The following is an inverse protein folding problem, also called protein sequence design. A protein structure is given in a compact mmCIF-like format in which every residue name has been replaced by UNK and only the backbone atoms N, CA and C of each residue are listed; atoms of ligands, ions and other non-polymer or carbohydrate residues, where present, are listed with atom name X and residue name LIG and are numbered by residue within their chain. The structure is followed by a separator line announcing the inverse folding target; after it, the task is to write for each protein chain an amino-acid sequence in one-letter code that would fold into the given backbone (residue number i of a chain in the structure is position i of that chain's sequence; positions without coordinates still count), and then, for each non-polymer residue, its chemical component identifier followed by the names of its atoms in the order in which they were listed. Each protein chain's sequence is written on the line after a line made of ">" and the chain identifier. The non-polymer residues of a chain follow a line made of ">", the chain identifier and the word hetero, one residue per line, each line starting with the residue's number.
data_IF_563628731902
#
_entry.id   IF_563628731902
#
_cell.length_a   1.000
_cell.length_b   1.000
_cell.length_c   1.000
_cell.angle_alpha   90.00
_cell.angle_beta   90.00
_cell.angle_gamma   90.00
#
_symmetry.space_group_name_H-M   'P 1'
#
loop_
_entity.id
_entity.type
_entity.pdbx_description
1 polymer ?
#
# COMPACT_ATOMS: atom_id res chain seq x y z
N UNK A 1 6.30 -37.30 -17.36
CA UNK A 1 6.02 -37.41 -15.84
C UNK A 1 5.91 -36.17 -14.80
N UNK A 2 5.68 -34.75 -15.61
CA UNK A 2 5.14 -33.65 -14.62
C UNK A 2 4.31 -32.64 -14.82
N UNK A 3 3.01 -33.43 -15.12
CA UNK A 3 1.72 -32.44 -14.84
C UNK A 3 1.02 -32.66 -13.35
N UNK A 4 1.30 -33.45 -12.64
CA UNK A 4 0.81 -33.71 -11.23
C UNK A 4 1.43 -32.71 -10.33
N UNK A 5 2.52 -32.42 -10.33
CA UNK A 5 3.15 -31.14 -9.84
C UNK A 5 3.21 -29.78 -9.94
N UNK A 6 2.79 -29.62 -11.27
CA UNK A 6 2.42 -28.63 -11.63
C UNK A 6 0.65 -28.00 -11.35
N UNK A 7 0.15 -28.87 -11.42
CA UNK A 7 -1.30 -28.63 -10.96
C UNK A 7 -1.34 -28.63 -9.00
N UNK A 8 -0.75 -29.40 -8.72
CA UNK A 8 -0.28 -28.71 -7.31
C UNK A 8 -0.05 -27.51 -6.53
N UNK A 9 1.14 -27.41 -7.29
CA UNK A 9 2.03 -25.65 -7.23
C UNK A 9 0.43 -24.71 -7.51
N UNK A 10 -0.39 -24.45 -8.93
CA UNK A 10 -1.10 -23.78 -9.18
C UNK A 10 -2.11 -23.80 -8.17
N UNK A 11 -2.52 -25.13 -7.68
CA UNK A 11 -3.99 -25.30 -6.74
C UNK A 11 -3.32 -24.48 -5.01
N UNK A 12 -2.24 -24.89 -4.80
CA UNK A 12 -1.54 -24.32 -3.59
C UNK A 12 -1.70 -22.82 -3.54
N UNK A 13 -1.09 -21.86 -5.25
CA UNK A 13 -1.09 -20.06 -5.13
C UNK A 13 -2.49 -19.98 -4.87
N UNK A 14 -3.74 -20.87 -5.52
CA UNK A 14 -4.86 -20.25 -5.78
C UNK A 14 -5.84 -19.77 -4.07
N UNK A 15 -5.26 -21.23 -3.00
CA UNK A 15 -5.57 -21.03 -2.04
C UNK A 15 -4.76 -19.93 -0.94
N UNK A 16 -3.57 -19.85 -1.63
CA UNK A 16 -2.83 -18.75 -0.73
C UNK A 16 -3.48 -17.06 -1.10
N UNK A 17 -4.26 -17.24 -2.36
CA UNK A 17 -4.68 -15.76 -2.70
C UNK A 17 -6.34 -16.34 -2.04
N UNK A 18 -6.70 -16.90 -1.99
CA UNK A 18 -8.25 -17.36 -1.36
C UNK A 18 -8.24 -16.82 -0.07
N UNK A 19 -6.90 -16.79 1.10
CA UNK A 19 -6.53 -16.77 2.53
C UNK A 19 -6.10 -15.73 2.81
N UNK A 20 -5.69 -14.93 1.85
CA UNK A 20 -5.40 -13.26 1.66
C UNK A 20 -6.59 -12.74 1.72
N UNK A 21 -7.52 -13.15 0.30
CA UNK A 21 -8.99 -12.36 0.58
C UNK A 21 -9.93 -12.77 1.67
N UNK A 22 -9.80 -14.10 2.37
CA UNK A 22 -10.73 -14.28 3.27
C UNK A 22 -10.04 -13.17 4.89
N UNK A 23 -8.67 -13.21 4.68
CA UNK A 23 -8.37 -12.36 5.83
C UNK A 23 -8.70 -10.59 5.76
N UNK A 24 -8.97 -10.31 4.31
CA UNK A 24 -8.99 -9.07 4.40
C UNK A 24 -10.61 -8.89 3.94
N UNK A 25 -11.40 -9.86 3.85
CA UNK A 25 -12.84 -9.38 3.86
C UNK A 25 -13.18 -9.47 5.34
N UNK A 26 -12.67 -10.36 6.17
CA UNK A 26 -12.47 -10.53 7.91
C UNK A 26 -12.46 -9.12 8.81
N UNK A 27 -11.19 -8.38 7.71
CA UNK A 27 -11.26 -6.90 8.38
C UNK A 27 -11.82 -6.04 8.10
N UNK A 28 -12.29 -6.06 6.56
CA UNK A 28 -13.55 -5.63 6.59
C UNK A 28 -14.30 -5.62 7.14
N UNK A 29 -14.56 -6.35 7.53
CA UNK A 29 -16.14 -6.59 8.26
C UNK A 29 -16.53 -6.48 9.74
N UNK A 30 -15.14 -6.26 10.25
CA UNK A 30 -15.09 -5.98 11.35
C UNK A 30 -14.34 -4.55 12.01
N UNK A 31 -14.45 -3.74 11.06
CA UNK A 31 -14.06 -2.02 10.55
C UNK A 31 -12.64 -2.38 11.02
N UNK A 32 -11.32 -3.42 10.50
CA UNK A 32 -10.37 -3.04 10.56
C UNK A 32 -9.88 -3.06 9.21
N UNK A 33 -10.08 -3.20 8.11
CA UNK A 33 -9.84 -2.75 7.44
C UNK A 33 -8.91 -1.09 6.99
N UNK A 34 -8.06 -0.72 6.64
CA UNK A 34 -7.88 0.54 6.07
C UNK A 34 -6.84 0.35 4.76
N UNK A 35 -7.61 1.23 3.84
CA UNK A 35 -7.02 1.39 2.43
C UNK A 35 -6.47 2.55 2.39
N UNK A 36 -4.76 2.76 1.62
CA UNK A 36 -3.81 3.57 1.50
C UNK A 36 -4.01 3.44 -0.14
N UNK A 37 -4.46 4.67 -0.72
CA UNK A 37 -4.60 5.17 -1.88
C UNK A 37 -3.06 5.88 -2.47
N UNK A 38 -2.57 5.21 -3.41
CA UNK A 38 -1.68 6.04 -4.02
C UNK A 38 -1.92 6.81 -5.34
N UNK A 39 -0.51 7.58 -5.67
CA UNK A 39 -0.93 8.52 -6.58
C UNK A 39 -1.78 7.37 -8.67
N UNK A 40 -1.10 5.81 -8.11
CA UNK A 40 -1.87 5.25 -9.40
C UNK A 40 -3.64 4.91 -9.28
N UNK A 41 -4.03 5.22 -8.60
CA UNK A 41 -5.23 5.51 -8.10
C UNK A 41 -5.74 6.25 -8.80
N UNK A 42 -5.06 7.92 -8.90
CA UNK A 42 -5.74 9.08 -9.48
C UNK A 42 -5.36 8.68 -11.35
N UNK A 43 -4.31 8.27 -11.70
CA UNK A 43 -3.52 8.08 -12.84
C UNK A 43 -4.65 6.90 -13.50
N UNK A 44 -5.60 5.87 -12.70
CA UNK A 44 -6.07 5.17 -13.46
C UNK A 44 -7.61 6.10 -13.56
N UNK A 45 -8.06 6.95 -12.53
CA UNK A 45 -9.58 7.21 -12.52
C UNK A 45 -9.39 8.29 -14.14
N UNK A 46 -8.25 8.91 -13.75
CA UNK A 46 -7.99 10.31 -14.78
C UNK A 46 -7.80 9.94 -16.15
N UNK A 47 -7.12 8.51 -16.54
CA UNK A 47 -6.71 7.72 -18.36
C UNK A 47 -7.58 8.62 -18.97
N UNK A 48 -6.42 8.71 -20.00
CA UNK A 48 -7.21 9.06 -21.49
C UNK A 48 -8.09 8.43 -22.01
N UNK A 49 -8.93 8.80 -22.92
CA UNK A 49 -9.17 7.73 -23.92
C UNK A 49 -8.66 6.43 -24.31
N UNK A 50 -7.32 6.45 -24.47
CA UNK A 50 -6.65 5.60 -25.20
C UNK A 50 -6.06 5.07 -24.06
N UNK A 51 -6.47 5.18 -22.95
CA UNK A 51 -5.66 4.09 -21.53
C UNK A 51 -4.50 5.14 -21.26
N UNK A 52 -3.71 5.74 -21.71
CA UNK A 52 -2.90 5.73 -21.19
C UNK A 52 -3.31 7.01 -19.66
N UNK A 53 -1.83 7.22 -18.45
CA UNK A 53 -2.24 7.60 -17.37
C UNK A 53 -1.53 9.30 -17.99
N UNK A 54 -2.48 10.04 -17.12
CA UNK A 54 -1.96 11.46 -17.00
C UNK A 54 -0.53 11.97 -16.81
N UNK A 55 0.16 12.02 -17.45
CA UNK A 55 2.01 12.24 -17.03
C UNK A 55 1.79 13.16 -16.33
N UNK A 56 1.23 14.05 -16.10
CA UNK A 56 1.44 15.61 -15.62
C UNK A 56 1.17 15.38 -14.05
N UNK A 57 0.90 14.29 -13.88
CA UNK A 57 0.93 13.98 -12.28
C UNK A 57 1.53 12.82 -11.76
N UNK A 58 2.66 12.46 -12.79
CA UNK A 58 3.81 11.41 -12.59
C UNK A 58 4.96 12.44 -11.60
N UNK A 59 5.52 12.12 -10.38
CA UNK A 59 6.45 12.86 -9.83
C UNK A 59 7.54 13.84 -10.99
N UNK A 60 8.35 13.42 -11.73
CA UNK A 60 9.34 13.55 -12.91
C UNK A 60 8.43 14.84 -13.47
N UNK A 61 7.43 14.31 -14.07
CA UNK A 61 6.83 15.41 -14.92
C UNK A 61 5.70 16.67 -13.58
N UNK A 62 5.57 16.50 -12.76
CA UNK A 62 4.61 17.40 -11.39
C UNK A 62 6.14 18.40 -11.12
N UNK A 63 7.16 17.86 -11.29
CA UNK A 63 8.59 18.62 -10.78
C UNK A 63 9.01 19.64 -11.81
N UNK A 64 8.80 19.08 -13.39
CA UNK A 64 8.91 19.44 -14.49
C UNK A 64 8.18 20.73 -14.61
N UNK A 65 6.76 20.67 -14.18
CA UNK A 65 6.03 21.28 -14.12
C UNK A 65 5.90 22.65 -13.58
N UNK A 66 6.30 22.51 -11.93
CA UNK A 66 6.63 23.54 -11.01
C UNK A 66 7.54 24.15 -11.35
N UNK A 67 8.35 23.39 -12.17
CA UNK A 67 9.45 24.27 -12.66
C UNK A 67 9.73 24.95 -13.49
N UNK A 68 8.88 24.91 -14.97
CA UNK A 68 8.47 25.04 -16.09
C UNK A 68 7.14 26.22 -15.63
N UNK A 69 6.46 26.40 -14.38
CA UNK A 69 5.62 27.24 -14.26
C UNK A 69 6.56 28.80 -13.92
N UNK A 70 7.57 28.50 -12.77
CA UNK A 70 8.54 29.32 -12.31
C UNK A 70 9.23 29.98 -13.53
N UNK A 71 9.56 29.18 -14.40
CA UNK A 71 10.45 29.90 -15.22
C UNK A 71 9.43 30.96 -16.29
N UNK A 72 8.35 30.52 -17.01
CA UNK A 72 7.18 30.91 -17.37
C UNK A 72 6.63 32.00 -16.91
N UNK A 73 6.40 32.21 -16.07
CA UNK A 73 5.85 33.31 -15.09
C UNK A 73 7.25 34.36 -14.81
N UNK A 74 8.44 34.14 -15.08
CA UNK A 74 9.34 34.85 -14.93
C UNK A 74 10.05 34.78 -13.50
N UNK A 75 9.55 34.02 -12.59
CA UNK A 75 9.72 34.23 -10.95
C UNK A 75 11.40 33.97 -10.79
N UNK A 76 11.68 32.81 -12.09
CA UNK A 76 13.28 32.21 -11.75
C UNK A 76 13.67 32.01 -13.39
N UNK A 77 14.86 32.54 -13.55
CA UNK A 77 15.40 32.43 -14.96
C UNK A 77 16.58 30.88 -15.42
N UNK A 78 16.35 30.55 -16.56
CA UNK A 78 17.12 29.44 -17.04
C UNK A 78 18.23 28.94 -16.78
N UNK A 79 18.98 30.42 -16.51
CA UNK A 79 20.48 31.16 -16.29
C UNK A 79 21.11 30.43 -14.44
N UNK A 80 20.14 31.03 -13.78
CA UNK A 80 19.79 30.02 -12.44
C UNK A 80 20.30 28.75 -12.06
N UNK A 81 21.74 29.20 -11.48
CA UNK A 81 22.45 27.89 -11.30
C UNK A 81 21.87 26.95 -10.38
N UNK A 82 20.40 27.11 -9.26
CA UNK A 82 19.40 26.50 -8.79
C UNK A 82 18.29 25.64 -9.63
N UNK A 83 17.89 26.66 -10.95
CA UNK A 83 16.84 25.87 -11.62
C UNK A 83 17.46 25.45 -12.82
N UNK A 84 19.04 25.41 -12.98
CA UNK A 84 19.80 24.12 -13.86
C UNK A 84 20.02 23.53 -13.61
N UNK A 85 20.09 23.17 -12.24
CA UNK A 85 20.73 21.97 -11.41
C UNK A 85 18.96 21.02 -10.99
N UNK A 86 18.24 21.86 -10.61
CA UNK A 86 16.46 21.15 -11.24
C UNK A 86 16.38 20.55 -12.19
N UNK A 87 16.20 20.87 -13.44
CA UNK A 87 16.56 20.40 -14.96
C UNK A 87 17.03 19.66 -15.04
N UNK A 88 18.64 19.55 -14.88
CA UNK A 88 19.96 18.24 -14.86
C UNK A 88 19.15 17.45 -13.80
N UNK A 89 19.03 17.35 -12.79
CA UNK A 89 18.22 16.66 -11.74
C UNK A 89 16.88 15.78 -12.28
N UNK A 90 16.49 16.04 -13.22
CA UNK A 90 14.89 15.90 -13.31
C UNK A 90 15.29 14.73 -14.91
N UNK A 91 16.29 14.41 -15.49
CA UNK A 91 17.11 13.96 -16.12
C UNK A 91 17.75 12.77 -15.63
N UNK A 92 18.09 12.64 -14.29
CA UNK A 92 18.55 11.50 -13.46
C UNK A 92 17.56 10.52 -13.18
N UNK A 93 18.09 9.26 -13.58
CA UNK A 93 16.71 8.34 -13.49
C UNK A 93 16.82 7.55 -11.92
N UNK A 94 17.77 8.28 -11.22
CA UNK A 94 17.96 8.16 -9.86
C UNK A 94 16.79 8.89 -9.04
N UNK A 95 16.33 7.96 -7.83
CA UNK A 95 15.57 8.56 -7.27
C UNK A 95 15.83 10.03 -6.27
N UNK A 96 17.32 10.22 -6.39
CA UNK A 96 17.93 11.11 -5.42
C UNK A 96 18.04 12.27 -6.06
N UNK A 97 18.07 12.31 -7.51
CA UNK A 97 18.06 13.30 -8.52
C UNK A 97 16.50 13.94 -8.45
N UNK A 98 15.73 13.08 -8.56
CA UNK A 98 13.75 13.97 -8.57
C UNK A 98 13.52 14.04 -6.85
N UNK A 99 14.13 13.96 -5.59
CA UNK A 99 14.15 14.52 -4.10
C UNK A 99 14.78 15.60 -4.63
N UNK A 100 16.43 15.97 -5.24
CA UNK A 100 16.82 17.26 -5.15
C UNK A 100 16.07 18.24 -5.80
N UNK A 101 15.36 17.99 -7.21
CA UNK A 101 14.46 18.25 -8.17
C UNK A 101 13.57 19.39 -7.43
N UNK A 102 12.71 18.41 -6.23
CA UNK A 102 11.87 18.43 -5.21
C UNK A 102 11.82 19.63 -4.45
N UNK A 103 13.19 19.65 -4.16
CA UNK A 103 13.52 20.10 -2.70
C UNK A 103 14.01 21.83 -3.25
N UNK A 104 14.49 21.93 -4.44
CA UNK A 104 14.30 22.91 -5.69
C UNK A 104 13.61 23.96 -5.71
N UNK A 105 12.34 23.18 -6.65
CA UNK A 105 11.24 23.14 -6.85
C UNK A 105 10.21 23.83 -6.00
N UNK A 106 10.18 23.02 -4.47
CA UNK A 106 9.59 23.47 -3.45
C UNK A 106 10.08 25.02 -2.67
N UNK A 107 11.34 25.22 -2.73
CA UNK A 107 11.85 26.19 -2.03
C UNK A 107 11.47 27.47 -2.87
N UNK A 108 12.10 27.26 -3.89
CA UNK A 108 11.36 28.90 -5.55
C UNK A 108 10.17 29.00 -5.03
N UNK A 109 8.94 27.72 -4.93
CA UNK A 109 7.44 27.98 -5.13
C UNK A 109 7.03 28.97 -4.01
N UNK A 110 7.57 28.57 -2.49
CA UNK A 110 7.30 28.81 -1.24
C UNK A 110 8.09 30.43 -1.27
N UNK A 111 9.15 30.46 -1.49
CA UNK A 111 10.32 31.64 -1.42
C UNK A 111 9.45 32.75 -2.43
N UNK A 112 8.44 32.24 -3.77
CA UNK A 112 7.46 33.20 -4.38
C UNK A 112 6.62 33.48 -4.44
N UNK A 113 6.22 32.76 -2.92
CA UNK A 113 4.26 32.62 -2.64
C UNK A 113 3.87 31.92 -3.64
N UNK A 114 3.95 30.88 -4.76
CA UNK A 114 3.65 30.36 -5.95
C UNK A 114 3.46 29.30 -5.45
N UNK A 115 3.31 28.38 -4.17
CA UNK A 115 3.06 27.19 -3.89
C UNK A 115 1.74 26.79 -4.36
N UNK A 116 1.04 27.93 -3.27
CA UNK A 116 -0.26 26.92 -3.40
C UNK A 116 -1.33 27.07 -4.62
N UNK A 117 -0.76 28.47 -5.51
CA UNK A 117 -1.41 28.40 -6.79
C UNK A 117 -0.97 27.33 -7.69
N UNK A 118 0.12 27.01 -7.67
CA UNK A 118 0.94 25.82 -8.56
C UNK A 118 0.21 24.33 -8.22
N UNK A 119 -0.18 24.21 -6.70
CA UNK A 119 -0.55 23.06 -6.51
C UNK A 119 -2.25 22.92 -6.99
N UNK A 120 -3.37 24.20 -6.53
CA UNK A 120 -4.41 24.52 -7.18
C UNK A 120 -4.62 24.37 -8.75
N UNK A 121 -3.57 24.95 -9.69
CA UNK A 121 -3.15 24.98 -11.43
C UNK A 121 -2.98 23.07 -11.38
N UNK A 122 -2.37 22.52 -11.06
CA UNK A 122 -2.06 20.93 -11.16
C UNK A 122 -2.90 20.09 -10.84
N UNK A 123 -3.95 20.08 -9.76
CA UNK A 123 -5.05 19.09 -8.85
C UNK A 123 -6.19 19.72 -9.01
N UNK A 124 -6.49 21.26 -8.95
CA UNK A 124 -7.62 21.62 -8.75
C UNK A 124 -8.73 21.09 -9.40
N UNK A 125 -8.86 20.68 -10.99
CA UNK A 125 -9.95 20.53 -11.85
C UNK A 125 -9.80 19.36 -11.96
N UNK A 126 -8.67 17.80 -11.01
CA UNK A 126 -8.67 16.43 -11.36
C UNK A 126 -9.81 15.63 -11.08
N UNK A 127 -10.47 16.12 -10.50
CA UNK A 127 -11.86 15.27 -10.11
C UNK A 127 -12.64 15.72 -11.07
N UNK A 128 -12.96 16.38 -12.15
CA UNK A 128 -13.36 16.55 -12.93
C UNK A 128 -13.32 16.01 -14.65
N UNK A 129 -12.24 15.02 -14.35
CA UNK A 129 -11.42 14.67 -15.52
C UNK A 129 -11.42 12.98 -15.22
N UNK A 130 -12.36 13.22 -14.15
CA UNK A 130 -12.90 11.38 -14.43
C UNK A 130 -13.23 10.66 -15.23
N UNK A 131 -12.75 9.64 -15.90
CA UNK A 131 -13.52 9.03 -16.99
C UNK A 131 -13.29 7.54 -17.13
N UNK A 132 -12.85 6.72 -16.03
CA UNK A 132 -12.59 5.21 -15.91
C UNK A 132 -13.42 5.06 -14.05
N UNK A 133 -14.44 5.59 -13.67
CA UNK A 133 -14.75 5.46 -12.51
C UNK A 133 -14.69 4.05 -11.56
N UNK A 134 -14.46 2.84 -12.20
CA UNK A 134 -14.37 1.36 -11.75
C UNK A 134 -13.92 1.25 -10.31
N UNK A 135 -12.48 1.52 -10.83
CA UNK A 135 -11.59 1.26 -9.59
C UNK A 135 -12.11 2.13 -7.71
N UNK A 136 -12.56 4.10 -8.20
CA UNK A 136 -12.94 4.52 -7.02
C UNK A 136 -14.45 4.31 -6.60
N UNK A 137 -15.13 3.70 -7.45
CA UNK A 137 -16.12 3.19 -7.31
C UNK A 137 -16.33 1.76 -6.11
N UNK A 138 -15.66 1.13 -6.32
CA UNK A 138 -15.21 -0.41 -5.79
C UNK A 138 -14.53 0.49 -4.25
N UNK A 139 -13.36 1.08 -3.91
CA UNK A 139 -13.02 2.39 -3.42
C UNK A 139 -14.07 2.46 -2.24
N UNK A 140 -15.26 3.55 -2.95
CA UNK A 140 -16.41 3.75 -2.72
C UNK A 140 -16.81 2.87 -1.59
N UNK A 141 -17.34 1.80 -2.40
CA UNK A 141 -18.55 0.49 -1.73
C UNK A 141 -17.44 0.11 -0.60
N UNK A 142 -16.21 -0.14 -0.59
CA UNK A 142 -15.37 -0.39 0.75
C UNK A 142 -15.81 -0.06 1.77
N UNK A 143 -15.52 1.60 1.37
CA UNK A 143 -15.47 2.70 2.92
C UNK A 143 -17.07 2.35 3.32
N UNK A 144 -18.47 2.44 2.45
CA UNK A 144 -19.56 1.61 2.82
C UNK A 144 -19.56 0.92 3.43
N UNK A 145 -19.02 -0.24 3.28
CA UNK A 145 -18.56 -1.41 4.47
C UNK A 145 -18.13 -1.25 5.25
N UNK A 146 -17.30 -0.13 5.79
CA UNK A 146 -16.43 -0.24 6.93
C UNK A 146 -14.82 0.19 6.78
N UNK A 147 -14.45 -0.19 5.72
CA UNK A 147 -12.47 0.72 5.56
C UNK A 147 -12.78 2.11 5.55
N UNK A 148 -11.60 1.84 6.21
CA UNK A 148 -11.47 3.25 6.30
C UNK A 148 -10.03 4.06 5.42
N UNK A 149 -10.86 5.07 5.01
CA UNK A 149 -9.82 4.97 3.78
C UNK A 149 -8.88 6.56 4.38
N UNK A 150 -7.37 6.33 3.63
CA UNK A 150 -6.54 7.06 3.57
C UNK A 150 -5.53 7.46 2.02
N UNK A 151 -5.19 8.36 1.75
CA UNK A 151 -4.19 8.75 0.91
C UNK A 151 -2.85 9.19 0.75
N UNK A 152 -2.07 8.76 -0.14
CA UNK A 152 -0.90 9.69 -0.09
C UNK A 152 -1.07 10.73 -1.43
N UNK A 153 -1.93 10.60 -2.01
CA UNK A 153 -1.66 11.93 -3.19
C UNK A 153 -2.83 13.64 -2.45
N UNK A 154 -1.82 14.58 -2.96
CA UNK A 154 -2.45 16.10 -2.98
C UNK A 154 -3.87 16.40 -3.81
N UNK A 155 -4.43 15.68 -4.64
CA UNK A 155 -5.67 15.50 -5.16
C UNK A 155 -6.75 15.43 -3.82
N UNK A 156 -8.28 15.78 -4.66
CA UNK A 156 -9.30 16.22 -4.00
C UNK A 156 -10.28 14.75 -4.52
N UNK A 157 -9.75 14.19 -5.68
CA UNK A 157 -10.45 13.06 -6.22
C UNK A 157 -11.13 12.22 -5.70
N UNK A 158 -10.66 11.59 -4.61
CA UNK A 158 -11.47 10.56 -3.45
C UNK A 158 -12.60 11.22 -2.62
N UNK A 159 -12.32 12.43 -2.27
CA UNK A 159 -13.32 13.65 -1.37
C UNK A 159 -14.16 13.49 -2.37
N UNK A 160 -14.29 14.21 -3.30
CA UNK A 160 -15.14 14.31 -4.40
C UNK A 160 -16.13 13.80 -4.79
N UNK A 161 -15.55 12.33 -5.23
CA UNK A 161 -16.68 11.24 -5.58
C UNK A 161 -17.02 10.25 -4.64
N UNK A 162 -16.44 10.74 -3.66
CA UNK A 162 -16.95 9.31 -2.57
C UNK A 162 -17.78 10.18 -1.78
N UNK A 163 -18.08 11.72 -1.78
CA UNK A 163 -18.50 12.72 -0.98
C UNK A 163 -18.23 12.53 0.40
N UNK A 164 -16.82 12.53 0.74
CA UNK A 164 -16.12 12.52 2.07
C UNK A 164 -15.59 14.18 2.44
N UNK A 165 -15.01 14.11 3.95
CA UNK A 165 -14.21 15.44 3.96
C UNK A 165 -13.06 14.73 4.12
N UNK A 166 -12.29 15.63 3.54
CA UNK A 166 -10.87 16.10 3.82
C UNK A 166 -10.04 15.99 5.47
N UNK A 167 -9.45 14.95 5.55
CA UNK A 167 -9.44 15.22 6.86
C UNK A 167 -7.53 15.42 6.83
N UNK A 168 -7.10 16.74 7.38
CA UNK A 168 -5.61 16.59 7.61
C UNK A 168 -4.61 16.58 8.49
N UNK A 169 -3.72 16.64 9.06
CA UNK A 169 -2.86 16.37 10.32
C UNK A 169 -3.14 17.87 10.80
N UNK A 170 -3.05 18.59 10.95
CA UNK A 170 -3.05 19.55 11.54
C UNK A 170 -4.53 20.25 12.53
N UNK A 171 -5.46 19.20 12.60
CA UNK A 171 -6.83 19.56 13.47
C UNK A 171 -6.91 18.21 14.11
N UNK A 172 -6.12 17.80 15.25
CA UNK A 172 -6.23 17.16 16.01
C UNK A 172 -7.75 16.64 16.68
N UNK A 173 -8.73 16.77 16.74
CA UNK A 173 -9.71 16.94 17.33
C UNK A 173 -10.30 15.97 15.62
N UNK A 174 -10.13 16.28 14.29
CA UNK A 174 -10.86 15.31 13.23
C UNK A 174 -9.85 14.25 13.14
N UNK A 175 -8.33 14.64 13.28
CA UNK A 175 -7.96 13.36 13.25
C UNK A 175 -8.30 12.41 14.56
N UNK A 176 -8.63 12.62 15.79
CA UNK A 176 -9.01 11.60 16.47
C UNK A 176 -10.23 10.89 16.61
N UNK A 177 -11.10 12.11 16.21
CA UNK A 177 -12.51 11.25 15.84
C UNK A 177 -12.57 10.60 14.74
N UNK A 178 -11.70 10.99 13.60
CA UNK A 178 -11.13 10.14 12.43
C UNK A 178 -10.48 8.74 13.09
N UNK A 179 -9.80 8.47 13.21
CA UNK A 179 -9.11 7.50 14.46
C UNK A 179 -10.27 6.23 15.08
N UNK A 180 -10.92 6.85 15.97
CA UNK A 180 -12.13 6.57 16.74
C UNK A 180 -13.30 5.97 15.41
N UNK A 181 -13.30 6.31 14.67
CA UNK A 181 -14.47 6.14 13.05
C UNK A 181 -15.97 6.93 13.30
N UNK A 182 -15.81 8.35 14.16
CA UNK A 182 -16.96 9.11 14.97
C UNK A 182 -16.94 10.12 13.62
N UNK A 183 -15.61 10.25 12.26
CA UNK A 183 -15.68 11.43 11.05
C UNK A 183 -15.36 10.39 10.37
N UNK A 184 -16.28 10.01 9.27
CA UNK A 184 -16.05 10.13 8.15
C UNK A 184 -15.71 11.32 7.15
N UNK A 185 -14.01 10.51 6.49
CA UNK A 185 -13.55 11.15 5.54
C UNK A 185 -12.09 10.64 4.91
N UNK A 186 -11.24 10.95 4.16
CA UNK A 186 -10.34 10.19 3.67
C UNK A 186 -9.06 11.43 4.72
N UNK A 187 -8.12 10.33 5.24
CA UNK A 187 -7.35 11.13 5.96
C UNK A 187 -5.89 11.59 5.04
N UNK A 188 -4.98 12.70 4.59
CA UNK A 188 -3.98 13.14 3.81
C UNK A 188 -2.83 12.86 4.61
N UNK A 189 -2.41 11.63 4.55
CA UNK A 189 -0.64 11.31 4.99
C UNK A 189 0.07 12.30 4.16
N UNK A 190 0.23 12.92 3.46
CA UNK A 190 1.01 14.04 2.50
C UNK A 190 0.62 15.45 2.42
N UNK A 191 -0.66 15.36 3.10
CA UNK A 191 -1.49 17.01 2.50
C UNK A 191 -2.25 16.91 1.72
N UNK A 192 -2.55 18.23 1.62
CA UNK A 192 -3.79 18.06 0.01
C UNK A 192 -3.20 19.64 -0.57
N UNK A 193 -3.74 19.42 -1.50
CA UNK A 193 -3.05 21.02 -2.35
C UNK A 193 -4.05 21.98 -2.18
N UNK A 194 -5.48 21.94 -1.06
CA UNK A 194 -6.73 22.73 -0.13
C UNK A 194 -5.64 23.44 1.09
N UNK A 195 -4.87 22.47 1.27
CA UNK A 195 -3.94 22.75 2.72
C UNK A 195 -2.52 22.78 2.12
N UNK A 196 -1.94 23.59 1.90
CA UNK A 196 -0.62 23.53 1.10
C UNK A 196 0.63 23.64 2.00
N UNK A 197 -0.13 24.29 3.06
CA UNK A 197 1.31 24.24 4.22
C UNK A 197 1.59 22.41 5.07
N UNK A 198 0.50 21.90 4.59
CA UNK A 198 0.52 20.08 5.31
C UNK A 198 0.97 19.64 4.37
N UNK A 199 1.31 20.54 2.68
CA UNK A 199 2.03 19.05 1.55
C UNK A 199 3.57 18.72 1.80
N UNK A 200 3.67 17.42 1.37
CA UNK A 200 4.92 16.49 2.02
C UNK A 200 5.63 16.20 0.58
N UNK A 201 6.50 17.28 -0.52
CA UNK A 201 6.53 17.72 -1.64
C UNK A 201 8.13 17.00 -1.03
N UNK A 202 8.96 17.36 -0.13
CA UNK A 202 10.37 17.61 0.15
C UNK A 202 11.05 16.69 1.34
N UNK A 203 12.40 16.83 0.80
CA UNK A 203 13.00 16.03 2.12
C UNK A 203 12.85 16.54 3.66
N UNK A 204 13.10 17.89 3.49
CA UNK A 204 12.43 18.65 4.87
C UNK A 204 10.97 17.96 5.85
N UNK A 205 9.97 18.54 4.34
CA UNK A 205 8.58 18.23 5.07
C UNK A 205 8.44 16.96 5.35
N UNK A 206 9.27 15.84 5.04
CA UNK A 206 9.41 14.27 5.20
C UNK A 206 10.07 14.38 6.51
N UNK A 207 10.87 14.82 6.75
CA UNK A 207 11.95 14.75 7.74
C UNK A 207 10.39 15.17 9.33
N UNK A 208 10.02 16.57 8.83
CA UNK A 208 8.66 16.72 9.98
C UNK A 208 7.91 15.69 9.87
N UNK A 209 7.05 15.33 9.11
CA UNK A 209 6.26 14.29 8.94
C UNK A 209 6.51 12.87 10.23
N UNK A 210 8.03 12.42 9.92
CA UNK A 210 8.74 11.34 10.29
C UNK A 210 8.87 11.65 11.50
N UNK A 211 8.68 13.10 12.11
CA UNK A 211 9.38 13.40 13.95
C UNK A 211 7.59 13.63 13.97
N UNK A 212 6.54 14.05 13.47
CA UNK A 212 5.56 14.37 14.02
C UNK A 212 4.34 13.38 15.16
N UNK A 213 4.49 13.80 16.32
CA UNK A 213 4.11 12.79 17.43
C UNK A 213 2.40 12.55 16.99
N UNK A 214 1.36 13.79 16.34
CA UNK A 214 0.10 12.83 15.88
C UNK A 214 0.38 12.18 14.43
N UNK A 215 1.10 12.05 13.83
CA UNK A 215 1.41 11.12 12.39
C UNK A 215 1.91 9.84 12.78
N UNK A 216 2.98 9.90 13.64
CA UNK A 216 3.64 8.81 13.81
C UNK A 216 2.69 7.82 15.58
N UNK A 217 1.63 8.61 16.03
CA UNK A 217 0.48 7.81 17.08
C UNK A 217 -0.62 7.28 16.28
N UNK A 218 -0.56 7.90 15.06
CA UNK A 218 -1.38 7.59 14.25
C UNK A 218 -1.68 6.35 13.49
N UNK A 219 -0.52 6.37 12.80
CA UNK A 219 0.09 5.25 11.91
C UNK A 219 0.71 4.01 12.83
N UNK A 220 1.30 4.35 14.09
CA UNK A 220 1.42 3.28 14.78
C UNK A 220 -0.09 2.61 15.03
N UNK A 221 -1.08 3.23 15.35
CA UNK A 221 -2.54 2.77 15.88
C UNK A 221 -2.75 2.29 14.71
N UNK A 222 -3.02 2.25 13.65
CA UNK A 222 -3.29 1.83 12.32
C UNK A 222 -2.52 0.94 11.82
N UNK A 223 -0.91 0.63 12.10
CA UNK A 223 -0.58 -0.64 11.86
C UNK A 223 -0.05 -1.43 13.19
N UNK A 224 -0.84 -1.59 14.14
CA UNK A 224 -1.16 -2.08 14.98
C UNK A 224 -2.66 -2.94 15.30
N UNK A 225 -3.71 -1.73 14.87
CA UNK A 225 -4.72 -2.12 15.62
C UNK A 225 -5.78 -2.27 14.17
N UNK A 226 -5.08 -1.84 12.87
CA UNK A 226 -5.74 -2.34 11.17
C UNK A 226 -4.92 -2.85 10.38
N UNK A 227 -6.22 -3.52 9.58
CA UNK A 227 -4.74 -4.54 8.37
C UNK A 227 -4.91 -3.08 7.31
N UNK A 228 -3.64 -2.94 6.68
CA UNK A 228 -3.35 -2.11 5.91
C UNK A 228 -3.21 -2.75 4.15
N UNK A 229 -4.33 -2.27 3.32
CA UNK A 229 -3.96 -2.75 2.06
C UNK A 229 -3.87 -1.29 1.25
N UNK A 230 -2.61 -1.26 0.17
CA UNK A 230 -2.30 -0.51 -0.13
C UNK A 230 -2.68 -0.45 -1.51
N UNK A 231 -3.49 0.20 -2.38
CA UNK A 231 -3.84 0.40 -3.45
C UNK A 231 -3.27 1.38 -4.49
N UNK A 232 -2.65 1.22 -5.77
CA UNK A 232 -2.35 2.29 -6.90
C UNK A 232 -0.95 2.85 -6.25
N UNK A 233 -0.02 1.78 -5.73
CA UNK A 233 1.04 2.50 -5.26
C UNK A 233 2.42 1.62 -5.52
N UNK A 234 1.88 1.05 -6.53
CA UNK A 234 3.10 -0.58 -7.43
C UNK A 234 4.31 0.81 -8.00
N UNK A 235 5.31 0.07 -9.12
CA UNK A 235 5.97 0.75 -9.42
C UNK A 235 5.65 1.71 -10.94
N UNK A 236 6.48 2.82 -11.23
CA UNK A 236 6.45 4.10 -12.02
C UNK A 236 5.62 4.89 -11.09
N UNK A 237 5.00 5.08 -10.17
CA UNK A 237 4.82 6.01 -9.14
C UNK A 237 6.13 6.28 -8.03
N UNK A 238 7.03 6.73 -8.34
CA UNK A 238 7.92 6.62 -8.24
C UNK A 238 7.69 8.13 -7.22
N UNK A 239 6.61 7.92 -6.19
CA UNK A 239 6.68 8.74 -4.48
C UNK A 239 7.81 8.52 -3.98
N UNK A 240 8.98 9.22 -3.40
CA UNK A 240 10.11 9.07 -2.91
C UNK A 240 9.80 9.13 -1.02
N UNK A 241 8.50 9.84 -1.00
CA UNK A 241 7.91 9.83 0.30
C UNK A 241 6.98 8.61 1.20
N UNK A 242 6.72 8.04 0.05
CA UNK A 242 5.51 6.60 0.11
C UNK A 242 6.80 5.96 0.41
N UNK A 243 7.94 5.72 -0.20
CA UNK A 243 9.10 4.49 -0.13
C UNK A 243 9.21 4.44 1.24
N UNK A 244 9.86 6.16 1.55
CA UNK A 244 9.98 5.82 2.89
C UNK A 244 9.49 5.90 4.36
N UNK A 245 7.69 6.53 4.12
CA UNK A 245 6.57 5.55 4.41
C UNK A 245 6.75 4.04 4.72
N UNK A 246 6.74 3.54 3.61
CA UNK A 246 6.58 2.14 3.79
C UNK A 246 7.52 1.07 4.64
N UNK A 247 9.18 2.15 4.29
CA UNK A 247 10.21 1.78 5.47
C UNK A 247 10.13 1.98 6.54
N UNK A 248 9.70 3.38 7.08
CA UNK A 248 9.08 3.68 8.55
C UNK A 248 8.48 2.00 9.11
N UNK A 249 7.69 2.30 8.53
CA UNK A 249 6.58 0.78 8.99
C UNK A 249 7.17 -0.77 9.11
N UNK A 250 8.37 -0.80 7.92
CA UNK A 250 8.89 -2.14 8.01
C UNK A 250 10.07 -2.33 8.94
N UNK A 251 10.99 -1.02 9.06
CA UNK A 251 12.16 -1.48 9.81
C UNK A 251 11.20 -1.44 11.36
N UNK A 252 10.58 -1.09 11.77
CA UNK A 252 9.94 -0.75 13.19
C UNK A 252 9.67 -1.87 14.04
N UNK A 253 9.34 -3.20 13.44
CA UNK A 253 8.97 -4.09 13.49
C UNK A 253 9.05 -5.92 13.17
N UNK A 254 10.14 -6.56 13.68
CA UNK A 254 10.36 -7.87 13.94
C UNK A 254 8.51 -8.46 13.90
N UNK A 255 7.99 -7.90 14.55
CA UNK A 255 6.59 -8.89 15.67
C UNK A 255 5.24 -7.97 15.47
N UNK A 256 5.13 -7.06 14.29
CA UNK A 256 3.64 -6.38 13.93
C UNK A 256 2.39 -8.01 13.93
N UNK A 257 1.68 -7.51 14.66
CA UNK A 257 0.88 -8.55 15.37
C UNK A 257 -0.10 -8.93 13.74
N UNK A 258 -0.14 -7.96 12.77
CA UNK A 258 -0.97 -8.50 11.34
C UNK A 258 0.24 -8.27 10.22
N UNK A 259 -0.52 -8.84 9.10
CA UNK A 259 0.18 -8.87 7.60
C UNK A 259 -0.98 -7.68 7.22
N UNK A 260 0.18 -6.75 6.21
CA UNK A 260 -0.09 -5.53 5.40
C UNK A 260 0.23 -6.26 4.22
N UNK A 261 -0.72 -5.88 3.14
CA UNK A 261 -0.86 -5.80 1.95
C UNK A 261 -0.20 -5.11 0.78
N UNK A 262 0.31 -5.28 -0.30
CA UNK A 262 0.25 -4.05 -0.91
C UNK A 262 0.20 -4.94 -2.55
N UNK A 263 -1.35 -3.99 -2.96
CA UNK A 263 -1.81 -4.74 -4.19
C UNK A 263 -1.12 -3.90 -5.39
N UNK A 264 -0.68 -4.81 -6.67
CA UNK A 264 0.58 -4.60 -7.30
C UNK A 264 0.15 -5.38 -8.85
N UNK A 265 0.69 -4.67 -9.85
CA UNK A 265 0.33 -5.45 -11.21
C UNK A 265 1.37 -6.88 -11.32
N UNK A 266 0.95 -7.86 -12.14
CA UNK A 266 2.18 -8.70 -12.04
C UNK A 266 3.45 -8.12 -13.09
N UNK A 267 3.59 -7.42 -13.43
CA UNK A 267 5.01 -6.63 -14.01
C UNK A 267 5.33 -5.57 -13.25
N UNK A 268 5.10 -5.58 -11.85
CA UNK A 268 5.41 -4.93 -10.53
C UNK A 268 6.80 -5.20 -10.07
N UNK A 269 7.84 -4.99 -10.33
CA UNK A 269 9.32 -5.17 -9.45
C UNK A 269 9.40 -4.99 -8.33
N UNK A 270 8.57 -4.23 -7.72
CA UNK A 270 8.98 -3.84 -6.11
C UNK A 270 8.53 -4.56 -5.13
N UNK A 271 9.50 -4.59 -4.31
CA UNK A 271 9.84 -5.61 -2.78
C UNK A 271 10.00 -4.91 -1.67
N UNK A 272 8.45 -4.19 -0.95
CA UNK A 272 8.89 -3.61 0.29
C UNK A 272 8.26 -4.64 1.87
N UNK A 273 9.56 -5.44 1.68
CA UNK A 273 9.18 -6.20 3.03
C UNK A 273 9.52 -5.49 3.94
N UNK A 274 7.82 -5.71 5.16
CA UNK A 274 7.55 -6.99 5.41
C UNK A 274 6.42 -7.09 4.81
N UNK A 275 5.54 -6.01 3.76
CA UNK A 275 4.29 -6.02 3.20
C UNK A 275 4.48 -7.37 2.25
N UNK A 276 3.53 -8.19 2.49
CA UNK A 276 2.91 -9.07 1.50
C UNK A 276 2.58 -8.02 -0.02
N UNK A 277 3.03 -8.99 -0.98
CA UNK A 277 2.67 -8.57 -2.36
C UNK A 277 1.66 -9.44 -2.55
N UNK A 278 0.58 -9.03 -3.00
CA UNK A 278 -1.00 -9.51 -3.64
C UNK A 278 -0.85 -9.03 -4.90
N UNK A 279 -0.44 -9.80 -5.69
CA UNK A 279 -0.54 -9.73 -7.90
C UNK A 279 -2.09 -10.00 -7.91
N UNK A 280 -2.69 -8.78 -8.90
CA UNK A 280 -3.86 -8.83 -8.71
C UNK A 280 -4.07 -9.27 -10.56
N UNK A 281 -3.36 -9.37 -11.34
CA UNK A 281 -3.24 -9.59 -12.99
C UNK A 281 -2.13 -8.51 -13.03
N UNK A 282 -2.19 -8.49 -15.16
CA UNK A 282 -1.15 -7.43 -15.59
C UNK A 282 -1.86 -6.08 -15.88
N UNK A 283 -3.22 -5.52 -15.71
CA UNK A 283 -3.85 -4.99 -15.79
C UNK A 283 -4.52 -4.17 -14.41
N UNK A 284 -5.15 -2.61 -14.79
CA UNK A 284 -6.05 -1.81 -13.84
C UNK A 284 -7.39 -2.43 -13.60
N UNK A 285 -7.93 -2.99 -14.48
CA UNK A 285 -9.10 -3.60 -14.17
C UNK A 285 -9.00 -5.08 -13.66
N UNK A 286 -8.27 -5.65 -13.25
CA UNK A 286 -7.80 -7.04 -13.02
C UNK A 286 -7.57 -6.59 -11.07
N UNK A 287 -7.03 -5.40 -11.12
CA UNK A 287 -7.01 -4.67 -9.21
C UNK A 287 -8.51 -4.32 -9.35
N UNK A 288 -9.21 -4.24 -9.93
CA UNK A 288 -10.85 -3.79 -9.84
C UNK A 288 -11.59 -4.89 -9.26
N UNK A 289 -10.95 -5.77 -10.23
CA UNK A 289 -12.16 -7.61 -10.37
C UNK A 289 -11.24 -7.83 -8.34
N UNK A 290 -10.25 -7.86 -8.31
CA UNK A 290 -9.67 -8.36 -6.97
C UNK A 290 -10.69 -7.42 -5.84
N UNK A 291 -10.33 -6.01 -5.89
CA UNK A 291 -11.31 -5.46 -4.75
C UNK A 291 -12.85 -5.85 -4.56
N UNK A 292 -13.13 -5.68 -6.13
CA UNK A 292 -14.43 -5.93 -6.05
C UNK A 292 -14.80 -7.61 -4.88
N UNK A 293 -13.90 -8.54 -5.56
CA UNK A 293 -13.87 -10.12 -4.54
C UNK A 293 -14.03 -9.64 -3.10
N UNK A 294 -13.83 -8.60 -2.71
CA UNK A 294 -14.27 -8.00 -0.60
C UNK A 294 -15.33 -7.82 -0.86
N UNK A 295 -16.19 -7.22 -1.70
CA UNK A 295 -17.32 -7.10 -1.38
C UNK A 295 -18.30 -8.42 -1.27
N UNK A 296 -17.79 -9.16 -2.25
CA UNK A 296 -19.05 -10.50 -1.87
C UNK A 296 -19.28 -11.22 -0.57
N UNK A 297 -20.51 -11.60 -0.41
CA UNK A 297 -20.76 -12.16 0.89
C UNK A 297 -20.66 -13.29 0.93
N UNK A 298 -20.09 -13.79 -0.63
CA UNK A 298 -20.39 -15.29 -0.66
C UNK A 298 -19.37 -15.68 0.69
N UNK A 299 -19.51 -16.40 1.71
CA UNK A 299 -19.09 -17.47 2.06
C UNK A 299 -18.66 -18.00 1.31
N UNK A 300 -17.09 -18.48 1.44
CA UNK A 300 -16.52 -19.84 0.58
C UNK A 300 -17.05 -20.60 1.09
N UNK A 301 -18.43 -21.31 0.61
CA UNK A 301 -18.77 -22.66 1.66
C UNK A 301 -17.49 -24.06 0.85
N UNK A 302 -16.19 -23.62 1.11
CA UNK A 302 -15.19 -24.89 1.16
C UNK A 302 -15.93 -26.30 1.91
N UNK A 303 -16.45 -27.51 1.51
CA UNK A 303 -16.66 -28.70 2.13
C UNK A 303 -16.34 -28.94 2.69
N UNK A 304 -15.70 -28.25 3.64
CA UNK A 304 -15.56 -29.29 4.94
C UNK A 304 -16.44 -27.79 6.33
N UNK A 305 -16.94 -28.71 6.92
CA UNK A 305 -18.05 -27.75 8.18
C UNK A 305 -16.81 -27.04 9.06
N UNK A 306 -17.20 -25.27 9.10
CA UNK A 306 -16.44 -24.35 9.21
C UNK A 306 -16.27 -25.04 10.83
N UNK A 307 -15.23 -24.75 11.10
CA UNK A 307 -14.75 -24.31 12.30
C UNK A 307 -14.98 -23.10 12.67
N UNK A 308 -16.15 -22.86 13.76
CA UNK A 308 -16.50 -21.86 14.37
C UNK A 308 -15.79 -20.45 13.82
N UNK A 309 -16.81 -19.22 13.99
CA UNK A 309 -16.66 -17.95 13.49
C UNK A 309 -15.89 -17.11 13.83
N UNK A 310 -14.86 -17.63 14.95
CA UNK A 310 -13.37 -16.62 15.40
C UNK A 310 -12.43 -17.64 15.93
N UNK A 311 -12.63 -19.14 15.22
CA UNK A 311 -11.14 -20.13 15.37
C UNK A 311 -10.03 -19.36 14.83
N UNK A 312 -9.05 -19.53 16.32
CA UNK A 312 -7.39 -18.96 15.04
C UNK A 312 -7.20 -19.70 13.90
N UNK A 313 -6.55 -19.40 13.01
CA UNK A 313 -5.70 -20.18 11.94
C UNK A 313 -4.61 -20.64 12.78
N UNK A 314 -4.29 -21.80 12.08
CA UNK A 314 -3.35 -22.49 12.03
C UNK A 314 -1.88 -22.27 11.86
N UNK A 315 -0.97 -22.50 12.93
CA UNK A 315 0.90 -22.01 12.90
C UNK A 315 1.37 -22.38 11.43
N UNK A 316 2.14 -21.70 10.42
CA UNK A 316 2.69 -22.03 9.80
C UNK A 316 4.23 -23.05 9.96
N UNK A 317 4.33 -24.11 9.26
CA UNK A 317 5.51 -25.01 9.40
C UNK A 317 6.86 -24.06 8.99
N UNK A 318 8.09 -24.72 9.59
CA UNK A 318 9.34 -24.24 9.71
C UNK A 318 9.71 -24.24 7.94
N UNK A 319 8.92 -25.12 6.82
CA UNK A 319 9.04 -25.44 5.40
C UNK A 319 8.47 -24.01 4.96
N UNK A 320 7.23 -24.06 5.54
CA UNK A 320 6.60 -22.60 4.73
C UNK A 320 7.37 -20.75 5.09
N UNK A 321 8.08 -20.93 6.03
CA UNK A 321 8.70 -19.97 6.45
C UNK A 321 9.89 -19.81 5.70
N UNK A 322 10.31 -21.06 5.32
CA UNK A 322 12.01 -21.09 4.92
C UNK A 322 11.22 -20.95 3.20
N UNK A 323 10.05 -21.32 2.69
CA UNK A 323 10.01 -21.42 1.27
C UNK A 323 9.12 -19.68 1.03
N UNK A 324 8.57 -18.95 2.00
CA UNK A 324 8.61 -17.96 1.61
C UNK A 324 9.79 -17.07 1.48
N UNK A 325 10.66 -17.10 1.92
CA UNK A 325 11.98 -16.84 2.11
C UNK A 325 12.86 -16.77 0.89
N UNK A 326 12.85 -18.11 0.64
CA UNK A 326 13.89 -18.32 -0.74
C UNK A 326 13.30 -18.31 -2.01
N UNK A 327 11.44 -18.31 -2.37
CA UNK A 327 11.15 -18.08 -3.01
C UNK A 327 11.29 -17.09 -4.56
N UNK A 328 11.87 -16.13 -3.95
CA UNK A 328 12.25 -15.09 -5.02
C UNK A 328 13.51 -15.10 -5.07
N UNK A 329 14.31 -15.48 -3.92
CA UNK A 329 15.70 -15.97 -5.06
C UNK A 329 16.06 -17.25 -5.98
N UNK A 330 15.00 -18.50 -5.18
CA UNK A 330 14.93 -19.04 -6.87
C UNK A 330 14.36 -18.59 -7.94
N UNK A 331 13.29 -17.51 -7.84
CA UNK A 331 13.33 -17.02 -9.28
C UNK A 331 14.00 -16.03 -9.99
N UNK A 332 14.85 -15.27 -8.97
CA UNK A 332 15.98 -14.56 -9.32
C UNK A 332 16.97 -15.40 -10.53
N UNK A 333 17.79 -16.32 -9.59
CA UNK A 333 18.31 -17.18 -10.07
C UNK A 333 17.88 -17.88 -11.27
N UNK A 334 17.08 -17.91 -11.56
CA UNK A 334 16.13 -18.62 -12.62
C UNK A 334 15.47 -18.01 -13.38
N UNK A 335 15.54 -17.04 -14.20
CA UNK A 335 14.90 -16.19 -15.21
C UNK A 335 13.80 -17.21 -15.92
N UNK A 336 12.62 -16.48 -15.85
CA UNK A 336 11.76 -17.92 -16.56
C UNK A 336 11.28 -18.88 -16.26
N UNK A 337 11.92 -19.41 -15.10
CA UNK A 337 11.46 -20.90 -14.16
C UNK A 337 10.05 -20.73 -13.83
N UNK A 338 9.29 -21.41 -14.62
CA UNK A 338 7.57 -21.62 -13.79
C UNK A 338 7.59 -21.64 -12.09
N UNK A 339 6.38 -21.46 -12.06
CA UNK A 339 5.71 -21.53 -10.26
C UNK A 339 5.60 -23.03 -9.83
N UNK A 340 5.77 -24.13 -10.66
CA UNK A 340 5.92 -25.33 -10.19
C UNK A 340 7.38 -25.77 -9.89
N UNK A 341 8.16 -25.20 -11.03
CA UNK A 341 9.74 -25.10 -11.18
C UNK A 341 9.91 -25.11 -9.72
N UNK A 342 9.93 -23.95 -9.44
CA UNK A 342 10.28 -23.09 -7.97
C UNK A 342 9.80 -23.59 -6.59
N UNK A 343 8.32 -24.14 -6.56
CA UNK A 343 8.40 -24.84 -5.82
C UNK A 343 9.09 -26.85 -5.52
N UNK A 344 9.50 -27.09 -6.67
CA UNK A 344 10.51 -27.96 -6.69
C UNK A 344 11.93 -28.04 -6.33
N UNK A 345 12.56 -26.42 -6.47
CA UNK A 345 13.57 -25.95 -6.29
C UNK A 345 13.24 -25.73 -4.86
N UNK A 346 12.43 -25.01 -4.55
CA UNK A 346 12.03 -24.83 -2.84
C UNK A 346 12.35 -26.26 -2.04
N UNK A 347 11.58 -27.07 -2.44
CA UNK A 347 11.60 -28.58 -1.90
C UNK A 347 12.71 -29.04 -1.22
N UNK A 348 13.50 -28.98 -2.95
CA UNK A 348 15.10 -29.88 -3.10
C UNK A 348 16.37 -28.92 -2.04
N UNK A 349 16.05 -27.71 -1.71
CA UNK A 349 16.91 -26.49 -1.20
C UNK A 349 16.24 -26.86 0.64
N UNK A 350 15.39 -27.22 0.73
CA UNK A 350 14.71 -27.52 2.11
C UNK A 350 15.25 -28.50 2.41
N UNK A 351 15.49 -29.75 1.46
CA UNK A 351 16.00 -30.81 2.04
C UNK A 351 17.53 -30.91 2.38
N UNK A 352 18.03 -29.88 1.22
CA UNK A 352 19.42 -29.77 1.40
C UNK A 352 20.11 -28.71 2.99
N UNK A 353 19.26 -28.07 3.31
CA UNK A 353 19.65 -27.65 4.80
C UNK A 353 19.78 -28.72 5.70
N UNK A 354 20.77 -28.52 6.38
CA UNK A 354 21.00 -29.12 8.04
C UNK A 354 20.24 -28.35 8.98
N UNK A 355 20.33 -29.02 9.89
CA UNK A 355 19.44 -28.73 11.21
C UNK A 355 20.15 -27.23 11.89
N UNK A 356 21.11 -26.89 11.97
CA UNK A 356 21.85 -25.29 11.96
C UNK A 356 20.63 -24.84 11.25
N UNK A 357 21.05 -24.57 9.90
CA UNK A 357 20.14 -23.84 8.84
C UNK A 357 18.76 -24.34 8.98
N UNK A 358 17.70 -25.16 9.32
CA UNK A 358 16.48 -24.80 9.92
C UNK A 358 16.16 -24.60 11.50
N UNK A 359 16.49 -24.72 12.36
CA UNK A 359 16.85 -24.20 13.52
C UNK A 359 16.04 -22.97 13.06
N UNK A 360 16.37 -21.83 12.70
CA UNK A 360 15.71 -20.18 12.44
C UNK A 360 14.35 -20.25 11.82
N UNK A 361 14.08 -21.38 11.66
CA UNK A 361 12.76 -21.39 10.29
C UNK A 361 11.69 -22.14 11.29
N UNK A 362 12.57 -23.41 12.56
CA UNK A 362 12.00 -24.36 13.60
C UNK A 362 11.81 -23.43 14.55
N UNK A 363 12.43 -22.27 14.73
CA UNK A 363 12.02 -21.43 15.75
C UNK A 363 11.30 -20.23 15.26
N UNK A 364 11.15 -19.82 14.20
CA UNK A 364 9.60 -19.45 13.59
C UNK A 364 8.54 -19.98 14.29
N UNK A 365 8.74 -21.20 13.18
CA UNK A 365 7.56 -22.14 13.24
C UNK A 365 7.19 -22.86 14.92
N UNK A 366 7.72 -22.27 15.88
CA UNK A 366 7.19 -22.64 16.85
C UNK A 366 6.76 -21.59 17.75
N UNK A 367 7.36 -20.01 17.68
CA UNK A 367 6.82 -18.56 17.87
C UNK A 367 5.26 -19.20 17.47
N UNK A 368 4.74 -19.39 16.03
CA UNK A 368 3.63 -18.99 15.36
C UNK A 368 2.74 -20.19 15.72
N UNK A 369 3.22 -20.89 16.17
CA UNK A 369 2.76 -22.80 17.08
C UNK A 369 2.13 -22.19 18.29
N UNK A 370 3.08 -21.39 19.04
CA UNK A 370 3.02 -20.91 20.58
C UNK A 370 2.03 -19.78 19.80
N UNK A 371 2.12 -18.55 19.55
CA UNK A 371 0.76 -17.79 18.80
C UNK A 371 -1.05 -18.34 18.64
N UNK A 372 -0.82 -19.51 17.99
CA UNK A 372 -1.79 -20.27 17.49
C UNK A 372 -2.52 -20.57 19.03
N UNK A 373 -1.73 -21.51 19.97
CA UNK A 373 -1.72 -21.97 21.31
C UNK A 373 -2.67 -21.04 22.35
N UNK A 374 -1.72 -19.89 22.19
CA UNK A 374 -2.23 -18.79 22.95
C UNK A 374 -3.96 -18.04 22.13
N UNK A 375 -3.57 -17.86 20.84
CA UNK A 375 -4.83 -17.59 20.62
C UNK A 375 -5.98 -18.35 20.71
N UNK A 376 -6.05 -20.04 20.58
CA UNK A 376 -6.83 -20.92 20.82
C UNK A 376 -7.16 -21.18 22.08
N UNK A 377 -6.49 -20.99 23.19
CA UNK A 377 -6.37 -21.15 24.46
C UNK A 377 -7.63 -19.56 24.97
N UNK A 378 -7.31 -18.76 24.59
CA UNK A 378 -7.79 -17.26 23.97
C UNK A 378 -9.19 -17.69 23.84
N UNK A 379 -9.77 -17.87 22.83
CA UNK A 379 -10.59 -18.66 21.89
C UNK A 379 -11.46 -19.51 23.14
N UNK A 380 -10.84 -20.58 23.59
CA UNK A 380 -11.69 -21.36 24.29
C UNK A 380 -12.03 -20.88 25.87
N UNK A 381 -11.51 -20.43 26.33
CA UNK A 381 -12.17 -19.42 27.52
C UNK A 381 -12.51 -18.23 27.61
N UNK A 382 -13.05 -17.64 26.16
CA UNK A 382 -14.19 -16.58 25.97
C UNK A 382 -15.44 -17.90 25.57
N UNK A 383 -15.40 -18.76 24.78
CA UNK A 383 -16.32 -19.58 24.83
C UNK A 383 -16.98 -19.94 26.05
N UNK A 384 -16.09 -20.61 26.66
CA UNK A 384 -16.75 -20.77 28.54
C UNK A 384 -17.57 -19.91 29.43
N UNK A 385 -17.40 -18.48 29.07
CA UNK A 385 -17.75 -17.61 29.58
C UNK A 385 -18.60 -17.35 28.91
N UNK A 386 -19.31 -17.19 27.71
CA UNK A 386 -20.46 -16.94 27.55
C UNK A 386 -21.50 -18.63 26.65
N UNK A 387 -21.42 -19.49 27.94
CA UNK A 387 -22.46 -20.48 28.10
C UNK A 387 -22.66 -20.45 29.46
N UNK A 388 -22.18 -19.57 30.55
CA UNK A 388 -22.57 -19.57 31.76
C UNK A 388 -23.17 -18.07 31.95
N UNK A 389 -23.60 -17.71 31.64
CA UNK A 389 -24.17 -16.19 31.28
C UNK A 389 -25.37 -15.65 30.65
#
# INVERSE_FOLDING_TARGET
>A
MNAPIQDEIVKEAARFQEQILARLRKALKNNRLAIIAGAGVTLNVTADTSGNPLSRITWTELMRNGLDHLVSEGYVDTSNRRTKRAYDALEDPEVDGLLDAANIVTSQMKQHGQFSLWLESVFGSLSQEIRHPALIDVLKALHERGATLLTTNYDDVLEKYCRLQRIGRSNQDDVSRFQRGDLKGVFHIHGSYLDAHEVVLDTTDYYEVKHSGVVQHMLKAFLQYKTILFVGCGSGLEDPNFDALLRWASKRHKNLPRQHYLLIRDDDTVNYQPLLRVKCGPRYEDLVLYLKRLLDDHEVQSQARPPSRNAPTRGLSAYLFFANEQRDHVREENPGISFGQIGKVLGDRWKALNEKQRAPYEAKAALDKKRYEDERASYNANAEEKECS
#
